data_IF_531331600793
#
_entry.id   IF_531331600793
#
_cell.length_a   1.000
_cell.length_b   1.000
_cell.length_c   1.000
_cell.angle_alpha   90.00
_cell.angle_beta   90.00
_cell.angle_gamma   90.00
#
_symmetry.space_group_name_H-M   'P 1'
#
loop_
_entity.id
_entity.type
_entity.pdbx_description
1 polymer ?
#
# COMPACT_ATOMS: atom_id res chain seq x y z
N UNK A 1 -13.49 -8.69 16.09
CA UNK A 1 -12.63 -8.57 14.74
C UNK A 1 -11.73 -7.83 15.23
N UNK A 2 -10.01 -8.59 14.24
CA UNK A 2 -9.19 -7.58 14.14
C UNK A 2 -8.85 -8.04 12.87
N UNK A 3 -8.51 -6.06 12.42
CA UNK A 3 -8.15 -6.40 10.57
C UNK A 3 -7.02 -5.56 11.01
N UNK A 4 -5.84 -6.26 10.19
CA UNK A 4 -4.73 -5.93 9.81
C UNK A 4 -4.71 -5.01 8.12
N UNK A 5 -4.45 -3.44 8.25
CA UNK A 5 -4.48 -2.79 7.40
C UNK A 5 -2.99 -1.83 6.74
N UNK A 6 -2.56 -2.90 5.28
CA UNK A 6 -1.47 -1.95 4.88
C UNK A 6 -2.21 -1.10 3.56
N UNK A 7 -1.65 0.30 4.72
CA UNK A 7 -2.09 1.52 3.21
C UNK A 7 -1.56 1.37 2.01
N UNK A 8 -2.31 2.26 1.36
CA UNK A 8 -1.45 2.41 0.37
C UNK A 8 -0.24 3.74 0.22
N UNK A 9 -0.39 4.65 1.18
CA UNK A 9 0.48 5.58 1.50
C UNK A 9 0.50 5.79 3.59
N UNK A 10 1.21 6.70 3.27
CA UNK A 10 1.28 7.30 5.06
C UNK A 10 0.24 8.76 5.21
N UNK A 11 -0.92 8.82 4.66
CA UNK A 11 -1.16 9.94 4.68
C UNK A 11 -2.80 9.71 5.40
N UNK A 12 -3.18 10.77 6.48
CA UNK A 12 -4.20 10.66 7.48
C UNK A 12 -5.48 9.89 7.16
N UNK A 13 -6.06 10.50 5.57
CA UNK A 13 -7.32 9.17 4.84
C UNK A 13 -6.97 7.92 4.17
N UNK A 14 -5.61 7.58 4.50
CA UNK A 14 -5.33 6.09 4.20
C UNK A 14 -5.22 5.17 5.24
N UNK A 15 -4.71 5.53 6.52
CA UNK A 15 -4.40 5.70 7.60
C UNK A 15 -5.28 5.43 9.09
N UNK A 16 -5.53 6.67 9.27
CA UNK A 16 -6.43 7.22 10.41
C UNK A 16 -7.76 7.23 10.64
N UNK A 17 -8.22 7.59 9.63
CA UNK A 17 -9.88 7.61 8.62
C UNK A 17 -10.15 5.76 8.79
N UNK A 18 -9.42 4.77 8.33
CA UNK A 18 -9.90 3.30 8.52
C UNK A 18 -10.24 3.11 9.65
N UNK A 19 -9.04 3.14 10.75
CA UNK A 19 -8.94 2.96 12.24
C UNK A 19 -9.78 3.63 13.22
N UNK A 20 -10.51 5.09 12.53
CA UNK A 20 -11.80 5.52 13.39
C UNK A 20 -13.29 5.01 12.79
N UNK A 21 -13.11 4.69 11.42
CA UNK A 21 -14.42 3.65 11.12
C UNK A 21 -13.99 2.64 11.86
N UNK A 22 -12.84 2.07 12.11
CA UNK A 22 -13.14 0.79 13.05
C UNK A 22 -14.05 0.81 14.31
N UNK A 23 -13.45 2.33 15.09
CA UNK A 23 -14.19 1.77 16.24
C UNK A 23 -15.45 2.45 16.23
N UNK A 24 -15.98 3.07 15.51
CA UNK A 24 -17.28 2.99 14.89
C UNK A 24 -17.91 1.82 14.68
N UNK A 25 -17.28 0.81 14.21
CA UNK A 25 -17.92 -0.50 14.28
C UNK A 25 -17.54 -1.70 15.09
N UNK A 26 -16.78 -0.98 16.36
CA UNK A 26 -16.32 -2.02 17.16
C UNK A 26 -15.13 -3.09 16.63
N UNK A 27 -14.46 -2.33 15.42
CA UNK A 27 -13.58 -3.54 14.73
C UNK A 27 -11.99 -3.00 14.80
N UNK A 28 -10.98 -3.48 15.69
CA UNK A 28 -9.81 -3.03 15.92
C UNK A 28 -9.39 -3.31 14.45
N UNK A 29 -8.65 -2.07 13.97
CA UNK A 29 -7.64 -1.86 12.77
C UNK A 29 -6.36 -1.63 12.97
N UNK A 30 -5.19 -2.68 13.30
CA UNK A 30 -3.99 -2.66 13.17
C UNK A 30 -3.53 -2.11 11.70
N UNK A 31 -1.82 -0.89 11.88
CA UNK A 31 -1.46 -0.78 10.92
C UNK A 31 0.03 -0.86 11.43
N UNK A 32 0.66 -1.28 10.33
CA UNK A 32 2.33 -0.50 10.63
C UNK A 32 2.73 0.25 10.98
N UNK A 33 3.74 0.45 11.54
CA UNK A 33 4.19 1.44 12.04
C UNK A 33 4.78 2.24 10.91
N UNK A 34 4.43 4.09 10.87
CA UNK A 34 4.50 4.84 9.80
C UNK A 34 5.98 4.90 9.24
N UNK A 35 7.11 4.66 9.57
CA UNK A 35 8.33 4.29 9.90
C UNK A 35 8.71 3.43 8.30
N UNK A 36 8.19 2.62 8.53
CA UNK A 36 8.40 1.78 7.87
C UNK A 36 7.18 2.14 6.04
N UNK A 37 6.29 2.73 6.31
CA UNK A 37 5.58 2.91 5.08
C UNK A 37 5.77 3.95 4.17
N UNK A 38 6.54 4.88 4.34
CA UNK A 38 7.98 5.45 3.78
C UNK A 38 6.91 7.20 3.67
N UNK A 39 7.50 8.30 3.04
CA UNK A 39 6.89 9.39 3.10
C UNK A 39 6.90 10.27 1.57
N UNK A 40 5.79 9.99 1.02
CA UNK A 40 5.53 10.82 -0.26
C UNK A 40 6.00 10.40 -1.02
N UNK A 41 7.70 10.81 -1.70
CA UNK A 41 8.41 10.45 -2.34
C UNK A 41 9.58 9.44 -2.29
N UNK A 42 9.34 9.19 -0.57
CA UNK A 42 10.31 8.34 0.04
C UNK A 42 9.74 7.07 -0.22
N UNK A 43 9.83 5.76 -0.66
CA UNK A 43 9.23 4.42 -0.62
C UNK A 43 9.04 3.90 0.88
N UNK A 44 8.18 3.01 0.88
CA UNK A 44 7.97 2.07 2.45
C UNK A 44 8.63 0.69 2.07
N UNK A 45 9.49 0.58 3.00
CA UNK A 45 10.49 -0.84 3.18
C UNK A 45 9.84 -1.68 3.28
N UNK A 46 9.70 -2.19 1.91
CA UNK A 46 9.00 -3.53 1.37
C UNK A 46 9.29 -4.90 2.46
N UNK A 47 10.65 -5.13 2.27
CA UNK A 47 10.87 -6.19 3.52
C UNK A 47 10.07 -5.91 5.21
N UNK A 48 10.40 -4.58 5.43
CA UNK A 48 9.87 -4.41 6.85
C UNK A 48 8.65 -4.25 6.52
N UNK A 49 7.57 -4.53 5.60
CA UNK A 49 5.97 -4.20 5.88
C UNK A 49 5.84 -5.76 5.42
N UNK A 50 6.34 -6.77 4.79
CA UNK A 50 6.28 -8.35 4.90
C UNK A 50 6.58 -8.95 6.14
N UNK A 51 7.58 -8.73 6.79
CA UNK A 51 8.19 -9.05 8.14
C UNK A 51 6.58 -8.76 9.15
N UNK A 52 6.62 -7.26 9.30
CA UNK A 52 5.39 -7.17 10.08
C UNK A 52 3.96 -7.99 9.52
N UNK A 53 3.66 -8.00 8.33
CA UNK A 53 2.06 -9.26 8.12
C UNK A 53 3.04 -10.08 8.58
N UNK A 54 4.04 -10.67 8.63
CA UNK A 54 3.87 -12.24 9.36
C UNK A 54 3.71 -12.13 10.70
N UNK A 55 4.03 -11.30 11.34
CA UNK A 55 4.57 -11.53 12.89
C UNK A 55 3.22 -10.97 13.17
N UNK A 56 2.01 -10.38 12.65
CA UNK A 56 0.83 -9.71 12.87
C UNK A 56 -0.15 -10.93 12.96
N UNK A 57 -0.10 -11.82 11.60
CA UNK A 57 -1.12 -12.54 10.83
C UNK A 57 -1.64 -13.37 12.04
N UNK A 58 -0.85 -14.01 13.19
CA UNK A 58 -1.59 -14.72 14.11
C UNK A 58 -2.42 -13.90 14.82
N UNK A 59 -2.95 -12.98 14.99
CA UNK A 59 -3.65 -12.40 15.35
C UNK A 59 -4.88 -11.73 14.61
N UNK A 60 -4.53 -11.66 13.44
CA UNK A 60 -5.61 -11.30 12.78
C UNK A 60 -6.88 -12.17 11.61
N UNK A 61 -7.98 -11.36 11.87
CA UNK A 61 -9.18 -11.86 11.34
C UNK A 61 -9.25 -11.88 9.87
N UNK A 62 -8.81 -10.78 9.50
CA UNK A 62 -8.67 -10.52 7.84
C UNK A 62 -7.35 -9.33 8.02
N UNK A 63 -6.78 -9.45 6.95
CA UNK A 63 -5.72 -8.99 6.02
C UNK A 63 -6.23 -8.01 5.47
N UNK A 64 -5.94 -6.39 4.89
CA UNK A 64 -6.51 -5.87 3.52
C UNK A 64 -5.32 -5.08 3.61
N UNK A 65 -5.05 -5.51 2.06
CA UNK A 65 -2.97 -5.15 2.31
C UNK A 65 -3.25 -4.26 0.62
N UNK A 66 -2.38 -3.01 0.25
CA UNK A 66 -2.20 -2.39 -0.84
C UNK A 66 -1.31 -2.90 -1.48
N UNK A 67 -1.38 -4.02 -2.44
CA UNK A 67 -0.12 -4.90 -3.39
C UNK A 67 0.43 -3.53 -3.85
N UNK A 68 0.38 -2.12 -3.90
CA UNK A 68 1.63 -1.43 -4.12
C UNK A 68 1.86 -0.76 -3.19
N UNK A 69 1.70 -0.67 -1.98
CA UNK A 69 2.61 -0.61 -0.75
C UNK A 69 3.92 -2.18 -0.51
N UNK A 70 3.45 -3.24 -0.42
CA UNK A 70 3.91 -4.34 -0.55
C UNK A 70 4.67 -4.55 -1.11
N UNK A 71 4.69 -3.98 -2.47
CA UNK A 71 5.75 -5.02 -3.83
C UNK A 71 6.74 -3.54 -3.74
N UNK A 72 5.92 -2.51 -3.80
CA UNK A 72 6.76 -1.39 -4.23
C UNK A 72 7.10 -0.76 -3.45
N UNK A 73 6.51 -0.52 -2.11
CA UNK A 73 6.69 0.74 -1.43
C UNK A 73 5.69 1.86 -1.30
N UNK A 74 4.69 1.54 -2.09
CA UNK A 74 3.42 2.52 -2.34
C UNK A 74 3.22 2.59 -3.93
N UNK A 75 1.98 4.05 -4.00
CA UNK A 75 1.54 4.33 -4.80
C UNK A 75 2.51 4.97 -5.92
N UNK A 76 2.97 5.95 -5.79
CA UNK A 76 4.05 6.29 -6.36
C UNK A 76 4.94 5.50 -6.85
N UNK A 77 5.65 4.58 -6.00
CA UNK A 77 6.97 3.93 -6.55
C UNK A 77 6.75 2.69 -7.34
N UNK A 78 5.13 2.56 -7.22
CA UNK A 78 4.96 1.42 -8.04
C UNK A 78 4.01 1.60 -9.62
N UNK A 79 4.34 3.08 -9.67
CA UNK A 79 4.48 3.29 -11.29
C UNK A 79 5.86 4.14 -12.09
N UNK A 80 6.36 3.38 -11.08
CA UNK A 80 7.92 4.78 -11.38
C UNK A 80 9.08 3.07 -11.84
N UNK A 81 8.72 2.02 -12.24
CA UNK A 81 9.59 0.93 -12.35
C UNK A 81 10.69 0.64 -11.97
N UNK A 82 10.67 1.28 -10.95
CA UNK A 82 12.08 1.40 -10.21
C UNK A 82 12.43 -0.46 -9.41
N UNK A 83 11.42 -0.78 -9.24
CA UNK A 83 11.79 -2.40 -8.64
C UNK A 83 11.32 -3.35 -9.74
N UNK A 84 12.14 -4.02 -9.73
CA UNK A 84 12.15 -5.21 -10.96
C UNK A 84 11.39 -6.10 -10.49
N UNK A 85 10.11 -6.42 -11.58
CA UNK A 85 8.64 -7.10 -11.60
C UNK A 85 9.05 -8.47 -10.86
N UNK A 86 9.87 -9.12 -10.98
CA UNK A 86 10.49 -10.01 -10.63
C UNK A 86 10.76 -10.47 -9.26
N UNK A 87 11.01 -9.00 -8.59
CA UNK A 87 11.29 -8.91 -7.49
C UNK A 87 9.90 -8.71 -6.83
N UNK A 88 9.17 -7.62 -7.25
CA UNK A 88 7.68 -7.50 -7.04
C UNK A 88 6.97 -9.06 -6.84
N UNK A 89 7.41 -9.88 -7.84
CA UNK A 89 6.52 -11.85 -8.12
C UNK A 89 7.09 -12.05 -6.58
N UNK A 90 8.23 -12.18 -6.21
CA UNK A 90 8.93 -12.95 -5.28
C UNK A 90 8.32 -12.08 -3.92
N UNK A 91 7.47 -11.05 -3.98
CA UNK A 91 7.16 -10.65 -2.45
C UNK A 91 5.93 -10.80 -2.41
N UNK A 92 5.18 -11.13 -3.42
CA UNK A 92 3.91 -11.44 -3.53
C UNK A 92 3.37 -13.30 -2.61
N UNK A 93 5.04 -14.01 -2.73
CA UNK A 93 4.53 -15.29 -2.09
C UNK A 93 4.40 -15.24 -0.26
N UNK A 94 4.80 -14.33 -0.12
CA UNK A 94 4.16 -13.70 1.49
C UNK A 94 2.50 -14.08 1.47
N UNK A 95 2.30 -14.03 0.68
CA UNK A 95 0.75 -14.68 0.94
C UNK A 95 0.32 -16.01 1.08
N UNK A 96 1.00 -17.11 -0.26
CA UNK A 96 1.44 -18.11 0.10
C UNK A 96 1.64 -18.63 1.60
N UNK A 97 3.50 -18.04 2.03
CA UNK A 97 3.41 -18.42 3.39
C UNK A 97 2.04 -18.09 4.70
N UNK A 98 1.65 -16.93 4.24
CA UNK A 98 0.51 -16.57 5.52
C UNK A 98 -0.38 -18.23 5.64
N UNK A 99 -0.93 -18.17 4.07
CA UNK A 99 -1.70 -18.88 4.11
C UNK A 99 -1.73 -20.41 4.32
N UNK A 100 0.06 -20.60 4.21
CA UNK A 100 0.51 -22.03 5.06
C UNK A 100 0.28 -22.10 6.03
N UNK A 101 0.68 -21.38 7.02
CA UNK A 101 1.08 -20.66 8.71
C UNK A 101 -0.60 -20.37 9.07
N UNK A 102 -0.99 -19.93 9.01
CA UNK A 102 -2.58 -18.96 9.36
C UNK A 102 -3.59 -19.30 7.90
N UNK A 103 -4.36 -20.74 7.65
CA UNK A 103 -5.17 -20.51 6.68
C UNK A 103 -6.79 -20.12 6.70
N UNK A 104 -6.87 -19.96 7.92
CA UNK A 104 -8.06 -19.41 8.00
C UNK A 104 -8.28 -17.42 7.93
N UNK A 105 -6.79 -16.97 7.80
CA UNK A 105 -6.30 -15.48 7.96
C UNK A 105 -7.29 -14.99 6.49
N UNK A 106 -8.14 -14.31 6.60
CA UNK A 106 -8.54 -14.02 4.84
C UNK A 106 -7.86 -12.64 4.84
N UNK A 107 -7.25 -12.87 3.36
CA UNK A 107 -6.47 -12.00 2.90
C UNK A 107 -7.38 -11.19 1.70
N UNK A 108 -7.43 -9.60 1.62
CA UNK A 108 -8.05 -9.33 0.75
C UNK A 108 -6.90 -8.01 -0.13
N UNK A 109 -6.59 -8.33 -1.31
CA UNK A 109 -5.62 -7.30 -1.83
C UNK A 109 -6.37 -6.61 -2.57
N UNK A 110 -5.60 -4.95 -2.68
CA UNK A 110 -5.94 -4.29 -3.68
C UNK A 110 -4.80 -3.48 -4.41
N UNK A 111 -4.88 -2.58 -5.28
CA UNK A 111 -4.30 -1.45 -6.11
C UNK A 111 -4.70 -1.04 -6.82
N UNK A 112 -4.38 0.54 -6.93
CA UNK A 112 -4.49 1.39 -7.51
C UNK A 112 -4.44 1.47 -9.00
N UNK A 113 -5.18 1.83 -9.62
CA UNK A 113 -5.35 1.84 -11.43
C UNK A 113 -4.39 3.38 -11.64
N UNK A 114 -3.28 3.37 -12.01
CA UNK A 114 -2.91 4.88 -12.85
C UNK A 114 -3.91 5.67 -13.49
N UNK A 115 -3.70 6.95 -13.01
CA UNK A 115 -4.16 8.14 -13.21
C UNK A 115 -3.69 8.40 -14.89
N UNK A 116 -4.31 8.86 -15.56
CA UNK A 116 -3.35 9.33 -16.83
C UNK A 116 -2.74 10.25 -17.02
N UNK A 117 -2.63 11.51 -15.80
CA UNK A 117 -1.50 12.32 -14.97
C UNK A 117 -0.55 11.83 -14.58
N UNK A 118 0.55 12.93 -15.05
CA UNK A 118 2.23 12.42 -14.70
C UNK A 118 2.03 12.60 -12.77
N UNK A 119 3.11 12.83 -12.33
CA UNK A 119 3.16 12.69 -10.86
C UNK A 119 4.15 14.24 -11.20
N UNK A 120 3.80 15.07 -10.36
CA UNK A 120 4.29 16.52 -9.93
C UNK A 120 5.92 16.30 -9.00
N UNK A 121 6.87 16.24 -9.86
CA UNK A 121 8.10 16.47 -8.84
C UNK A 121 8.91 17.78 -8.62
N UNK A 122 9.13 18.50 -9.86
CA UNK A 122 10.10 19.42 -9.99
C UNK A 122 9.23 20.66 -10.99
N UNK A 123 9.62 22.05 -11.24
CA UNK A 123 9.01 22.48 -12.54
C UNK A 123 8.90 22.41 -13.90
N UNK A 124 9.64 20.79 -14.15
CA UNK A 124 9.51 20.40 -15.31
C UNK A 124 8.47 19.50 -15.83
N UNK A 125 8.01 18.57 -14.43
CA UNK A 125 6.87 17.83 -14.35
C UNK A 125 5.72 18.54 -14.34
N UNK A 126 5.73 19.75 -13.59
CA UNK A 126 4.49 20.36 -13.29
C UNK A 126 4.07 21.26 -14.76
N UNK A 127 4.95 21.79 -15.96
CA UNK A 127 4.30 22.14 -17.01
C UNK A 127 3.94 20.60 -17.60
N UNK A 128 4.61 19.57 -17.75
CA UNK A 128 3.72 18.14 -18.24
C UNK A 128 2.52 17.75 -17.27
N UNK A 129 2.42 18.09 -16.26
CA UNK A 129 0.86 17.77 -15.53
C UNK A 129 0.32 19.07 -16.05
N UNK A 130 0.11 20.10 -16.31
CA UNK A 130 -0.58 21.66 -17.31
C UNK A 130 -0.53 20.89 -18.06
N UNK A 131 0.61 20.83 -19.21
CA UNK A 131 -0.02 20.86 -20.61
C UNK A 131 -0.99 19.11 -20.85
N UNK A 132 -0.62 18.09 -20.26
CA UNK A 132 -1.49 17.37 -20.15
C UNK A 132 -3.07 17.29 -19.63
N UNK A 133 -2.85 17.99 -18.48
CA UNK A 133 -4.28 18.66 -18.41
C UNK A 133 -5.36 19.06 -18.95
N UNK A 134 -4.68 19.98 -19.71
CA UNK A 134 -5.36 21.11 -21.13
C UNK A 134 -5.20 19.91 -22.08
N UNK A 135 -4.76 18.86 -22.57
CA UNK A 135 -5.09 17.95 -23.48
C UNK A 135 -6.38 17.04 -23.16
N UNK A 136 -6.68 16.35 -22.01
CA UNK A 136 -7.37 15.65 -21.56
C UNK A 136 -9.23 16.23 -21.17
N UNK A 137 -8.62 17.49 -21.34
CA UNK A 137 -9.75 18.86 -21.25
C UNK A 137 -10.24 19.22 -22.67
N UNK A 138 -10.02 19.05 -23.73
CA UNK A 138 -9.72 19.11 -25.10
C UNK A 138 -11.29 17.76 -26.08
#
# INVERSE_FOLDING_TARGET
MKIGLIPIDNRPCTMQFPCQLGRIIKTEIIIPPAEILGDFLQPGNTPAIRNWVMEKAAQLDVLIVSVDMLCYGGLINSREGVINPDEAIEGLKVFARLKEIHPQLHIMGFNVIMRTSVTVRDDKTAVYGRDLGEYLFL
#
